data_IF_945205862142
#
_entry.id   IF_945205862142
#
_cell.length_a   1.000
_cell.length_b   1.000
_cell.length_c   1.000
_cell.angle_alpha   90.00
_cell.angle_beta   90.00
_cell.angle_gamma   90.00
#
_symmetry.space_group_name_H-M   'P 1'
#
loop_
_entity.id
_entity.type
_entity.pdbx_description
1 polymer ?
#
# COMPACT_ATOMS: atom_id res chain seq x y z
N UNK A 1 -1.39 -3.86 14.18
CA UNK A 1 -0.93 -4.56 12.88
C UNK A 1 -1.39 -5.05 11.98
N UNK A 2 -2.38 -5.14 10.90
CA UNK A 2 -2.82 -6.76 10.63
C UNK A 2 -1.71 -7.17 9.92
N UNK A 3 -1.62 -8.64 9.52
CA UNK A 3 -0.80 -8.77 8.78
C UNK A 3 -1.09 -8.68 7.01
N UNK A 4 -2.61 -8.92 6.86
CA UNK A 4 -3.05 -8.37 5.58
C UNK A 4 -2.92 -7.25 5.02
N UNK A 5 -2.43 -6.25 5.92
CA UNK A 5 -2.46 -5.04 5.79
C UNK A 5 -1.19 -4.68 4.78
N UNK A 6 -0.43 -5.50 5.83
CA UNK A 6 1.34 -5.24 5.28
C UNK A 6 1.60 -5.90 3.91
N UNK A 7 0.99 -7.26 3.99
CA UNK A 7 0.83 -7.89 2.68
C UNK A 7 0.30 -6.91 1.58
N UNK A 8 -0.79 -6.26 1.52
CA UNK A 8 -1.27 -5.33 0.55
C UNK A 8 -0.21 -4.38 0.12
N UNK A 9 0.12 -3.73 1.29
CA UNK A 9 1.25 -2.59 1.31
C UNK A 9 2.62 -3.21 0.22
N UNK A 10 3.12 -4.16 0.49
CA UNK A 10 4.35 -4.89 0.06
C UNK A 10 3.84 -5.13 -1.42
N UNK A 11 2.92 -5.67 -1.84
CA UNK A 11 1.98 -5.98 -3.16
C UNK A 11 2.36 -4.73 -3.88
N UNK A 12 1.74 -4.08 -3.28
CA UNK A 12 1.37 -2.79 -3.79
C UNK A 12 2.75 -2.07 -4.44
N UNK A 13 3.75 -1.63 -3.58
CA UNK A 13 5.02 -1.20 -3.70
C UNK A 13 5.97 -2.34 -4.66
N UNK A 14 5.59 -3.29 -5.27
CA UNK A 14 6.18 -4.15 -6.02
C UNK A 14 5.53 -3.84 -7.84
N UNK A 15 4.08 -3.55 -7.41
CA UNK A 15 3.48 -3.42 -8.65
C UNK A 15 3.40 -1.79 -9.11
N UNK A 16 3.74 -0.97 -8.44
CA UNK A 16 4.48 0.48 -8.49
C UNK A 16 2.66 1.30 -8.98
N UNK A 17 1.65 0.58 -9.29
CA UNK A 17 0.41 0.78 -8.90
C UNK A 17 -1.07 0.37 -8.17
N UNK A 18 -1.78 0.64 -7.93
CA UNK A 18 -3.03 0.87 -7.16
C UNK A 18 -3.73 -0.68 -8.09
N UNK A 19 -4.22 -0.37 -9.27
CA UNK A 19 -5.24 -0.81 -10.19
C UNK A 19 -4.50 -2.17 -10.37
N UNK A 20 -3.08 -2.54 -10.35
CA UNK A 20 -2.18 -3.87 -10.77
C UNK A 20 -2.15 -4.47 -9.36
N UNK A 21 -2.51 -3.23 -8.18
CA UNK A 21 -1.62 -4.65 -7.03
C UNK A 21 -3.20 -5.48 -6.59
N UNK A 22 -4.09 -4.43 -6.90
CA UNK A 22 -5.84 -5.02 -6.41
C UNK A 22 -6.08 -5.92 -7.63
N UNK A 23 -5.45 -6.11 -8.59
CA UNK A 23 -5.68 -7.40 -9.57
C UNK A 23 -5.28 -8.34 -9.08
N UNK A 24 -3.65 -8.40 -8.95
CA UNK A 24 -3.02 -9.32 -8.24
C UNK A 24 -3.67 -10.16 -7.28
N UNK A 25 -4.09 -9.31 -6.21
CA UNK A 25 -4.81 -9.40 -4.98
C UNK A 25 -5.94 -10.29 -4.89
N UNK A 26 -6.82 -10.04 -6.05
CA UNK A 26 -8.22 -10.33 -6.22
C UNK A 26 -9.08 -9.57 -5.20
N UNK A 27 -9.04 -8.37 -5.16
CA UNK A 27 -9.23 -7.48 -4.37
C UNK A 27 -9.59 -6.52 -5.13
N UNK A 28 -11.26 -4.81 -4.87
CA UNK A 28 -10.94 -4.00 -5.12
C UNK A 28 -10.55 -2.86 -4.99
N UNK A 29 -9.86 -1.73 -5.61
CA UNK A 29 -9.13 -1.05 -5.46
C UNK A 29 -9.82 -0.06 -4.20
N UNK A 30 -11.00 0.33 -4.16
CA UNK A 30 -11.33 0.71 -2.43
C UNK A 30 -11.12 0.22 -1.34
N UNK A 31 -11.08 -1.65 -1.87
CA UNK A 31 -10.68 -2.43 -0.54
C UNK A 31 -9.25 -2.10 -0.28
N UNK A 32 -8.56 -1.97 -1.09
CA UNK A 32 -7.45 -2.00 -1.01
C UNK A 32 -6.89 -0.75 -0.87
N UNK A 33 -7.06 0.26 -1.12
CA UNK A 33 -7.00 1.74 -0.65
C UNK A 33 -7.58 1.70 1.09
N UNK A 34 -8.28 1.47 1.24
CA UNK A 34 -8.70 1.46 2.93
C UNK A 34 -8.16 0.50 3.93
N UNK A 35 -7.40 -0.62 3.01
CA UNK A 35 -6.61 -1.03 4.15
C UNK A 35 -5.38 -0.52 4.03
N UNK A 36 -4.57 0.18 2.96
CA UNK A 36 -3.65 1.23 3.85
C UNK A 36 -3.76 2.04 3.81
N UNK A 37 -4.75 2.67 3.85
CA UNK A 37 -4.97 3.81 4.91
C UNK A 37 -5.21 3.52 6.55
N UNK A 38 -5.82 2.00 6.37
CA UNK A 38 -5.78 1.60 7.96
C UNK A 38 -4.33 1.53 8.25
N UNK A 39 -3.71 0.61 8.08
CA UNK A 39 -1.95 0.83 8.28
C UNK A 39 -1.23 2.54 8.70
N UNK A 40 -1.58 2.94 7.75
CA UNK A 40 -1.36 4.09 7.46
C UNK A 40 -1.35 5.09 9.05
N UNK A 41 -2.63 4.85 9.08
CA UNK A 41 -3.80 5.37 10.44
C UNK A 41 -2.70 5.00 12.03
N UNK A 42 -2.53 3.31 11.50
CA UNK A 42 -1.67 2.65 12.65
C UNK A 42 -0.57 2.80 13.42
N UNK A 43 0.62 3.44 12.12
CA UNK A 43 1.67 3.91 12.63
C UNK A 43 2.03 5.24 12.27
N UNK A 44 1.04 5.41 12.10
CA UNK A 44 0.39 7.60 12.04
C UNK A 44 1.59 8.00 11.35
N UNK A 45 1.88 7.75 9.92
CA UNK A 45 2.30 8.22 8.80
C UNK A 45 2.05 7.82 7.69
N UNK A 46 2.58 8.66 6.53
CA UNK A 46 1.85 8.10 5.18
C UNK A 46 3.02 6.94 4.87
N UNK A 47 2.84 5.75 4.00
CA UNK A 47 3.63 4.68 3.78
C UNK A 47 4.03 5.13 1.90
N UNK A 48 3.28 5.09 1.48
CA UNK A 48 2.49 5.79 -0.17
C UNK A 48 3.01 7.24 -0.81
N UNK A 49 3.73 7.71 -1.79
CA UNK A 49 3.68 8.33 -2.23
C UNK A 49 2.51 8.24 -3.38
N UNK A 50 1.50 9.21 -3.78
CA UNK A 50 0.54 9.14 -4.40
C UNK A 50 1.14 9.90 -6.17
N UNK A 51 1.35 9.41 -6.95
CA UNK A 51 1.17 10.12 -7.89
C UNK A 51 0.31 9.96 -9.17
N UNK A 52 0.28 10.52 -10.17
CA UNK A 52 -0.89 10.19 -11.14
C UNK A 52 -1.39 9.18 -11.59
N UNK A 53 -0.48 8.33 -11.83
CA UNK A 53 -0.52 6.61 -12.51
C UNK A 53 0.44 5.82 -11.68
N UNK A 54 1.00 6.48 -10.76
CA UNK A 54 1.39 5.29 -9.84
C UNK A 54 1.80 5.68 -8.56
N UNK A 55 2.26 4.75 -7.50
CA UNK A 55 2.47 4.88 -6.18
C UNK A 55 3.93 4.69 -6.15
N UNK A 56 4.49 5.16 -5.28
CA UNK A 56 6.05 5.19 -4.47
C UNK A 56 5.81 4.97 -3.09
N UNK A 57 6.62 3.60 -2.58
CA UNK A 57 7.10 4.12 -0.99
C UNK A 57 7.69 4.94 -0.51
N UNK A 58 7.41 5.82 0.50
CA UNK A 58 7.87 7.21 1.45
C UNK A 58 8.81 6.65 2.02
N UNK A 59 9.97 7.48 2.01
CA UNK A 59 10.89 7.26 2.99
C UNK A 59 10.55 6.11 4.33
N UNK A 60 9.79 6.60 5.47
CA UNK A 60 8.96 5.80 6.38
C UNK A 60 8.71 4.31 5.62
N UNK A 61 7.80 4.33 4.75
CA UNK A 61 7.68 2.87 3.89
C UNK A 61 8.60 1.98 3.38
N UNK A 62 9.69 2.49 2.82
CA UNK A 62 11.15 2.26 2.36
C UNK A 62 11.77 1.21 3.72
N UNK A 63 11.31 1.92 4.96
CA UNK A 63 11.96 1.45 6.53
C UNK A 63 11.04 0.30 6.46
N UNK A 64 9.87 0.29 6.17
CA UNK A 64 8.86 -0.60 7.04
C UNK A 64 9.37 -2.32 5.96
N UNK A 65 9.46 -1.59 4.40
CA UNK A 65 9.58 -2.84 3.85
C UNK A 65 10.88 -3.75 3.95
N UNK A 66 11.77 -3.11 4.57
CA UNK A 66 13.06 -4.15 5.29
C UNK A 66 12.71 -5.06 6.25
#
# INVERSE_FOLDING_TARGET
MELRALRYYLAVCECGTMSRAAEELHVTQPALSRQIAGLERELGCELLERRSRSVRPTEKGLYLRR
#
